data_IF_361957688376
#
_entry.id   IF_361957688376
#
_cell.length_a   1.000
_cell.length_b   1.000
_cell.length_c   1.000
_cell.angle_alpha   90.00
_cell.angle_beta   90.00
_cell.angle_gamma   90.00
#
_symmetry.space_group_name_H-M   'P 1'
#
loop_
_entity.id
_entity.type
_entity.pdbx_description
1 polymer ?
#
# COMPACT_ATOMS: atom_id res chain seq x y z
N UNK A 1 -6.55 -1.50 -15.03
CA UNK A 1 -4.93 -1.98 -14.28
C UNK A 1 -4.90 -3.07 -13.39
N UNK A 2 -4.26 -4.39 -13.49
CA UNK A 2 -4.18 -5.42 -13.06
C UNK A 2 -3.10 -4.93 -12.28
N UNK A 3 -3.08 -4.76 -10.71
CA UNK A 3 -1.74 -4.53 -9.80
C UNK A 3 -1.79 -4.55 -8.39
N UNK A 4 -1.16 -4.64 -7.63
CA UNK A 4 -1.31 -4.81 -6.07
C UNK A 4 -2.26 -3.17 -5.41
N UNK A 5 -1.86 -2.45 -5.98
CA UNK A 5 -1.81 -1.22 -5.34
C UNK A 5 -3.37 -0.39 -5.39
N UNK A 6 -4.42 -0.69 -6.75
CA UNK A 6 -5.33 -0.17 -7.01
C UNK A 6 -6.31 -1.02 -5.73
N UNK A 7 -6.41 -2.39 -5.48
CA UNK A 7 -7.00 -2.67 -4.36
C UNK A 7 -6.37 -2.24 -2.69
N UNK A 8 -5.30 -1.92 -2.83
CA UNK A 8 -4.88 -1.30 -1.45
C UNK A 8 -5.34 -0.09 -0.96
N UNK A 9 -5.06 0.95 -2.17
CA UNK A 9 -5.83 2.30 -2.13
C UNK A 9 -6.93 2.17 -1.73
N UNK A 10 -7.79 1.72 -2.49
CA UNK A 10 -9.52 1.18 -2.03
C UNK A 10 -9.72 0.21 -0.48
N UNK A 11 -9.13 -0.34 -0.09
CA UNK A 11 -9.48 -1.03 0.80
C UNK A 11 -9.35 0.19 2.68
N UNK A 12 -7.85 0.64 2.01
CA UNK A 12 -7.41 1.92 3.01
C UNK A 12 -8.64 3.20 3.20
N UNK A 13 -9.63 3.44 2.19
CA UNK A 13 -10.56 3.90 1.79
C UNK A 13 -11.96 3.54 2.88
N UNK A 14 -12.16 2.45 2.32
CA UNK A 14 -13.11 1.27 2.76
C UNK A 14 -13.47 0.66 4.52
N UNK A 15 -14.17 0.18 4.39
CA UNK A 15 -14.14 -0.74 5.66
C UNK A 15 -13.69 -1.86 6.00
N UNK A 16 -12.89 -2.40 6.88
CA UNK A 16 -13.10 -1.99 8.18
C UNK A 16 -11.85 -1.14 8.20
N UNK A 17 -11.21 -0.81 7.54
CA UNK A 17 -10.10 0.85 7.77
C UNK A 17 -10.58 1.71 7.60
N UNK A 18 -11.60 2.22 7.88
CA UNK A 18 -11.59 3.79 7.71
C UNK A 18 -12.42 3.70 9.57
N UNK A 19 -12.68 2.68 10.27
CA UNK A 19 -12.79 2.32 11.66
C UNK A 19 -11.35 1.91 12.54
N UNK A 20 -11.19 1.16 12.09
CA UNK A 20 -10.11 0.62 12.65
C UNK A 20 -9.02 1.64 12.71
N UNK A 21 -8.39 1.92 11.90
CA UNK A 21 -7.23 3.24 11.88
C UNK A 21 -7.51 4.08 12.99
N UNK A 22 -8.54 4.56 13.80
CA UNK A 22 -9.12 5.95 14.90
C UNK A 22 -8.66 4.86 16.19
N UNK A 23 -8.31 3.61 16.32
CA UNK A 23 -7.67 2.96 17.36
C UNK A 23 -6.78 2.42 17.56
N UNK A 24 -5.91 2.53 16.38
CA UNK A 24 -4.86 1.71 16.82
C UNK A 24 -4.08 2.82 15.54
N UNK A 25 -2.74 3.21 16.01
CA UNK A 25 -1.54 4.56 15.33
C UNK A 25 -0.80 3.59 14.32
N UNK A 26 -0.52 2.79 14.28
CA UNK A 26 0.75 2.26 13.25
C UNK A 26 -0.55 2.12 12.03
N UNK A 27 -2.20 0.75 12.43
CA UNK A 27 -2.50 0.94 11.05
C UNK A 27 -3.30 2.61 10.61
N UNK A 28 -3.58 3.40 11.34
CA UNK A 28 -3.82 5.06 11.25
C UNK A 28 -2.16 5.34 9.97
N UNK A 29 -1.06 5.43 10.18
CA UNK A 29 0.12 5.54 9.62
C UNK A 29 0.39 4.75 8.80
N UNK A 30 -0.29 3.19 8.16
CA UNK A 30 -0.29 2.64 7.37
C UNK A 30 -1.62 3.26 6.41
N UNK A 31 -2.37 3.20 6.98
CA UNK A 31 -3.89 3.91 6.19
C UNK A 31 -3.36 4.99 5.45
N UNK A 32 -2.76 5.98 6.06
CA UNK A 32 -2.36 7.52 5.72
C UNK A 32 -1.33 7.44 4.65
N UNK A 33 -0.30 6.78 4.75
CA UNK A 33 0.76 6.40 3.83
C UNK A 33 0.32 6.16 2.27
N UNK A 34 -0.63 5.56 2.04
CA UNK A 34 -1.19 4.71 0.84
C UNK A 34 -2.05 6.21 0.49
N UNK A 35 -2.80 6.55 1.32
CA UNK A 35 -4.10 7.62 0.85
C UNK A 35 -3.40 8.78 0.42
N UNK A 36 -2.36 9.47 1.28
CA UNK A 36 -1.16 10.10 0.77
C UNK A 36 -0.87 9.72 -0.75
N UNK A 37 -0.21 8.60 -0.97
CA UNK A 37 0.32 8.42 -2.04
C UNK A 37 -0.32 8.20 -3.26
N UNK A 38 -1.50 7.69 -3.01
CA UNK A 38 -3.08 7.79 -3.91
C UNK A 38 -2.99 9.32 -4.23
N UNK A 39 -3.40 9.96 -3.33
CA UNK A 39 -3.71 11.52 -3.97
C UNK A 39 -2.58 12.27 -4.20
N UNK A 40 -0.95 12.16 -3.96
CA UNK A 40 -0.41 12.57 -4.76
C UNK A 40 -0.05 11.90 -6.30
N UNK A 41 0.10 11.13 -5.77
CA UNK A 41 0.49 10.02 -7.73
C UNK A 41 -0.57 10.19 -8.60
N UNK A 42 -1.95 10.94 -8.21
CA UNK A 42 -3.07 10.65 -9.19
C UNK A 42 -3.85 12.40 -8.80
N UNK A 43 -3.02 13.63 -8.42
CA UNK A 43 -3.39 14.56 -8.23
C UNK A 43 -4.09 15.07 -7.67
N UNK A 44 -4.43 14.79 -6.57
CA UNK A 44 -6.18 14.40 -5.85
C UNK A 44 -7.10 13.50 -6.55
N UNK A 45 -7.15 12.89 -7.43
CA UNK A 45 -8.15 12.28 -7.78
C UNK A 45 -7.47 10.78 -7.46
N UNK A 46 -8.39 9.77 -7.51
CA UNK A 46 -8.22 8.50 -7.04
C UNK A 46 -7.68 7.60 -8.55
N UNK A 47 -7.19 6.54 -7.51
CA UNK A 47 -6.40 5.40 -9.05
C UNK A 47 -7.48 4.86 -10.07
N UNK A 48 -9.04 5.13 -9.91
CA UNK A 48 -9.72 4.91 -10.62
C UNK A 48 -10.57 5.57 -11.36
N UNK A 49 -10.11 7.14 -11.19
CA UNK A 49 -10.27 8.34 -12.16
C UNK A 49 -9.49 7.98 -13.54
N UNK A 50 -10.12 8.20 -14.88
CA UNK A 50 -9.76 7.94 -15.77
C UNK A 50 -8.60 9.13 -16.31
N UNK A 51 -8.77 10.52 -16.14
CA UNK A 51 -8.30 11.75 -16.00
C UNK A 51 -6.97 11.08 -14.66
N UNK A 52 -7.19 11.19 -13.55
CA UNK A 52 -6.10 10.77 -12.59
C UNK A 52 -5.18 9.83 -13.08
N UNK A 53 -5.67 8.72 -13.77
CA UNK A 53 -4.72 7.99 -14.11
C UNK A 53 -3.59 8.08 -15.78
N UNK A 54 -4.20 9.00 -16.90
CA UNK A 54 -3.58 9.81 -17.38
C UNK A 54 -2.78 10.47 -16.99
N UNK A 55 -3.02 11.38 -15.93
CA UNK A 55 -1.76 12.56 -15.43
C UNK A 55 -0.98 11.91 -14.63
N UNK A 56 -1.08 10.83 -13.91
CA UNK A 56 0.03 9.98 -13.30
C UNK A 56 0.67 9.40 -14.69
N UNK A 57 0.00 9.03 -15.53
CA UNK A 57 0.93 8.58 -16.69
C UNK A 57 2.24 9.50 -17.49
N UNK A 58 0.99 10.87 -17.42
CA UNK A 58 1.82 11.80 -18.30
C UNK A 58 3.30 12.20 -17.38
N UNK A 59 2.68 12.31 -15.74
CA UNK A 59 3.88 12.84 -15.24
C UNK A 59 5.31 11.32 -15.34
N UNK A 60 4.93 10.31 -15.33
CA UNK A 60 5.90 9.10 -15.55
C UNK A 60 6.78 9.62 -16.56
N UNK A 61 6.07 9.83 -17.79
CA UNK A 61 6.67 9.45 -19.78
C UNK A 61 7.47 10.86 -19.32
N UNK A 62 7.26 12.22 -18.62
CA UNK A 62 7.73 13.48 -18.68
C UNK A 62 8.80 13.43 -17.56
N UNK A 63 8.94 13.22 -16.55
CA UNK A 63 10.20 12.76 -16.14
C UNK A 63 10.89 11.42 -16.46
N UNK A 64 10.64 10.73 -16.86
CA UNK A 64 11.55 9.41 -17.59
C UNK A 64 12.21 10.55 -18.74
N UNK A 65 11.75 11.55 -19.21
CA UNK A 65 12.26 12.13 -20.74
C UNK A 65 13.15 13.30 -20.15
N UNK A 66 12.63 13.76 -19.12
CA UNK A 66 13.87 14.72 -17.99
C UNK A 66 14.40 14.24 -17.30
N UNK A 67 14.81 13.12 -17.26
CA UNK A 67 15.90 12.19 -16.89
C UNK A 67 17.04 12.00 -17.73
N UNK A 68 16.58 11.53 -19.18
CA UNK A 68 17.78 11.39 -20.13
C UNK A 68 17.91 12.74 -20.67
N UNK A 69 17.43 13.75 -20.76
CA UNK A 69 17.54 14.85 -21.47
C UNK A 69 18.61 15.41 -20.85
N UNK A 70 18.29 16.03 -19.37
CA UNK A 70 19.32 15.97 -18.32
C UNK A 70 20.64 15.32 -17.68
N UNK A 71 20.78 14.17 -17.88
CA UNK A 71 21.87 13.26 -17.89
C UNK A 71 23.00 13.45 -19.52
N UNK A 72 24.17 13.34 -18.86
CA UNK A 72 24.93 12.95 -20.26
C UNK A 72 24.66 11.84 -20.82
N UNK A 73 24.70 11.02 -21.69
CA UNK A 73 24.47 10.14 -22.29
C UNK A 73 25.55 8.97 -22.14
N UNK A 74 27.00 9.05 -21.86
CA UNK A 74 27.82 8.30 -21.31
C UNK A 74 27.45 7.89 -19.90
N UNK A 75 26.54 9.20 -19.10
CA UNK A 75 26.42 8.90 -17.84
C UNK A 75 25.28 8.12 -17.35
N UNK A 76 24.59 7.54 -18.20
CA UNK A 76 23.08 7.38 -17.94
C UNK A 76 22.48 6.16 -19.01
N UNK A 77 22.64 4.77 -18.01
CA UNK A 77 21.16 3.47 -18.28
C UNK A 77 20.47 3.70 -18.43
N UNK A 78 19.92 3.55 -20.14
CA UNK A 78 18.06 3.50 -19.88
C UNK A 78 18.11 1.98 -20.09
N UNK A 79 18.05 1.37 -18.93
CA UNK A 79 17.55 -0.21 -18.52
C UNK A 79 16.07 -0.78 -18.51
N UNK A 80 15.33 -1.37 -19.75
CA UNK A 80 14.26 -1.57 -20.31
C UNK A 80 13.80 -3.45 -19.74
N UNK A 81 12.59 -3.51 -19.06
CA UNK A 81 12.23 -4.48 -18.60
C UNK A 81 12.46 -5.57 -19.64
N UNK A 82 12.00 -5.25 -20.76
CA UNK A 82 11.71 -6.42 -22.10
C UNK A 82 12.85 -6.37 -22.68
N UNK A 83 13.99 -5.23 -22.52
CA UNK A 83 16.03 -5.24 -22.87
C UNK A 83 16.69 -6.70 -21.54
N UNK A 84 15.79 -7.07 -20.19
CA UNK A 84 16.52 -7.51 -19.81
C UNK A 84 16.86 -6.33 -18.39
N UNK A 85 16.49 -6.60 -17.40
CA UNK A 85 17.08 -6.18 -15.79
C UNK A 85 17.92 -6.67 -15.25
N UNK A 86 19.62 -6.97 -15.90
CA UNK A 86 20.18 -8.03 -14.50
C UNK A 86 21.99 -7.40 -14.55
N UNK A 87 22.83 -8.19 -14.51
CA UNK A 87 24.59 -7.93 -14.46
C UNK A 87 24.71 -7.56 -15.47
N UNK A 88 24.29 -8.23 -16.67
CA UNK A 88 24.84 -8.04 -18.41
C UNK A 88 24.53 -6.96 -18.72
N UNK A 89 23.37 -5.82 -17.85
CA UNK A 89 23.07 -4.53 -18.62
C UNK A 89 24.16 -3.30 -17.68
N UNK A 90 23.91 -4.10 -16.42
CA UNK A 90 24.63 -2.75 -15.63
C UNK A 90 26.09 -3.35 -15.07
N UNK A 91 26.59 -3.84 -15.58
CA UNK A 91 27.96 -4.37 -14.96
C UNK A 91 28.56 -3.43 -15.63
N UNK A 92 28.55 -4.30 -17.35
CA UNK A 92 29.39 -3.30 -18.60
C UNK A 92 29.05 -1.77 -18.67
N UNK A 93 28.44 -1.46 -18.35
CA UNK A 93 28.07 0.30 -17.89
C UNK A 93 28.69 0.85 -16.91
N UNK A 94 28.84 -0.02 -15.94
CA UNK A 94 29.61 0.23 -14.72
C UNK A 94 31.32 0.31 -14.66
N UNK A 95 31.62 -0.39 -15.77
CA UNK A 95 33.22 -0.88 -16.13
C UNK A 95 33.77 -1.86 -15.08
N UNK A 96 32.95 -3.09 -14.36
CA UNK A 96 32.56 -4.05 -13.49
C UNK A 96 32.81 -5.48 -14.13
N UNK A 97 33.26 -6.78 -13.82
CA UNK A 97 33.29 -7.78 -14.07
C UNK A 97 31.70 -7.93 -13.53
N UNK A 98 30.96 -8.99 -15.18
CA UNK A 98 29.43 -9.33 -14.03
C UNK A 98 30.01 -10.71 -12.80
N UNK A 99 29.47 -10.58 -11.85
CA UNK A 99 29.53 -11.37 -10.95
C UNK A 99 29.40 -12.76 -10.90
N UNK A 100 29.69 -13.84 -10.65
CA UNK A 100 29.34 -15.02 -11.00
C UNK A 100 27.85 -15.58 -9.83
N UNK A 101 27.69 -14.79 -8.43
CA UNK A 101 26.29 -14.22 -7.96
C UNK A 101 25.08 -13.65 -9.38
N UNK A 102 24.09 -14.88 -9.09
CA UNK A 102 22.60 -14.36 -9.35
C UNK A 102 22.06 -13.17 -9.34
N UNK A 103 21.49 -12.11 -10.50
CA UNK A 103 21.00 -11.05 -10.00
C UNK A 103 20.01 -10.87 -9.13
N UNK A 104 20.11 -10.12 -8.13
CA UNK A 104 18.99 -10.05 -6.82
C UNK A 104 17.42 -9.96 -7.03
N UNK A 105 16.68 -11.27 -7.12
CA UNK A 105 15.48 -10.74 -7.64
C UNK A 105 14.76 -10.60 -5.76
N UNK A 106 14.22 -9.13 -5.57
CA UNK A 106 13.25 -8.96 -4.19
C UNK A 106 11.98 -8.55 -4.67
N UNK A 107 11.39 -7.59 -4.19
CA UNK A 107 10.00 -7.21 -4.18
C UNK A 107 9.02 -8.12 -4.59
N UNK A 108 9.32 -9.62 -4.36
CA UNK A 108 8.19 -10.50 -5.24
C UNK A 108 7.10 -10.55 -4.60
N UNK A 109 5.77 -10.48 -5.02
CA UNK A 109 4.08 -10.61 -4.10
C UNK A 109 4.27 -11.17 -3.13
N UNK A 110 4.88 -12.22 -3.22
CA UNK A 110 5.19 -13.18 -1.60
C UNK A 110 5.79 -12.80 -0.75
N UNK A 111 6.61 -12.12 -0.95
CA UNK A 111 7.12 -11.51 -0.39
C UNK A 111 6.60 -10.07 0.71
N UNK A 112 5.81 -9.28 -0.23
CA UNK A 112 5.14 -8.22 0.27
C UNK A 112 4.11 -8.95 1.47
N UNK A 113 3.36 -10.47 0.85
CA UNK A 113 2.57 -10.90 1.65
C UNK A 113 2.59 -11.55 2.84
N UNK A 114 4.20 -12.03 3.01
CA UNK A 114 4.89 -12.38 4.26
C UNK A 114 5.12 -10.85 5.34
N UNK A 115 5.52 -9.91 4.73
CA UNK A 115 5.80 -8.71 5.65
C UNK A 115 4.18 -8.19 5.91
N UNK A 116 3.02 -8.51 4.94
CA UNK A 116 1.91 -8.11 5.20
C UNK A 116 1.45 -9.39 6.67
N UNK A 117 1.72 -10.51 6.63
CA UNK A 117 1.27 -11.63 7.53
C UNK A 117 1.74 -11.39 8.61
N UNK A 118 2.99 -11.13 8.86
CA UNK A 118 4.38 -10.83 9.96
C UNK A 118 3.88 -9.26 10.97
N UNK A 119 3.96 -8.32 9.93
CA UNK A 119 3.35 -7.12 10.52
C UNK A 119 2.05 -6.26 10.45
N UNK A 120 1.30 -6.22 9.56
CA UNK A 120 0.10 -5.69 9.76
C UNK A 120 -1.29 -6.54 9.86
N UNK A 121 -1.71 -7.28 9.54
CA UNK A 121 -2.18 -8.59 10.05
C UNK A 121 -3.01 -8.68 11.71
N UNK A 122 -1.64 -8.88 12.17
CA UNK A 122 -1.94 -8.88 13.69
C UNK A 122 -2.38 -7.61 14.56
N UNK A 123 -1.92 -6.70 13.59
CA UNK A 123 -2.28 -4.95 14.32
C UNK A 123 -3.78 -4.96 13.86
N UNK A 124 -4.26 -5.47 12.70
CA UNK A 124 -5.41 -5.20 11.77
C UNK A 124 -6.40 -5.91 12.84
N UNK A 125 -6.37 -7.66 13.03
CA UNK A 125 -6.94 -8.21 14.52
C UNK A 125 -6.93 -7.34 15.51
N UNK A 126 -6.25 -7.06 16.55
CA UNK A 126 -6.14 -6.44 17.34
C UNK A 126 -7.18 -5.08 17.21
N UNK A 127 -6.90 -4.22 16.61
CA UNK A 127 -7.88 -3.05 16.26
C UNK A 127 -9.15 -3.55 16.05
N UNK A 128 -9.32 -4.68 15.30
CA UNK A 128 -10.58 -4.58 14.78
C UNK A 128 -11.63 -5.35 16.31
N UNK A 129 -10.53 -6.12 16.56
CA UNK A 129 -10.99 -6.95 17.64
C UNK A 129 -11.47 -5.73 19.15
N UNK A 130 -11.01 -4.39 19.29
CA UNK A 130 -10.96 -3.01 20.18
C UNK A 130 -12.20 -2.85 19.36
N UNK A 131 -11.99 -2.18 18.36
CA UNK A 131 -13.49 -1.70 17.77
C UNK A 131 -15.08 -2.37 18.59
N UNK A 132 -14.54 -3.76 17.60
CA UNK A 132 -16.32 -4.88 18.22
C UNK A 132 -16.17 -4.88 19.80
N UNK A 133 -15.36 -4.78 20.55
CA UNK A 133 -15.22 -4.90 22.31
C UNK A 133 -16.40 -3.28 22.65
N UNK A 134 -15.74 -2.52 21.83
CA UNK A 134 -15.96 -1.17 21.93
C UNK A 134 -17.30 -0.66 21.94
N UNK A 135 -18.35 -1.49 21.04
CA UNK A 135 -19.76 -1.82 20.67
C UNK A 135 -19.94 -2.74 21.29
N UNK A 136 -19.94 -4.28 21.40
CA UNK A 136 -20.37 -5.05 21.86
C UNK A 136 -20.51 -5.44 23.65
N UNK A 137 -19.83 -4.54 24.73
CA UNK A 137 -19.81 -4.45 25.94
C UNK A 137 -20.74 -3.32 26.44
N UNK A 138 -21.26 -2.33 25.62
CA UNK A 138 -22.37 -1.28 26.31
C UNK A 138 -23.27 -1.84 25.82
N UNK A 139 -23.65 -2.54 24.94
CA UNK A 139 -24.73 -3.00 24.11
C UNK A 139 -25.11 -4.12 25.07
N UNK A 140 -24.78 -5.03 25.39
CA UNK A 140 -24.90 -6.29 26.06
C UNK A 140 -25.20 -5.71 27.20
N UNK A 141 -24.41 -4.61 27.79
CA UNK A 141 -24.61 -4.69 28.96
C UNK A 141 -25.58 -3.50 29.51
N UNK A 142 -26.47 -2.69 28.42
CA UNK A 142 -27.71 -2.28 28.44
C UNK A 142 -28.52 -2.76 28.15
N UNK A 143 -28.50 -4.35 27.32
CA UNK A 143 -29.64 -5.45 26.92
C UNK A 143 -29.87 -6.26 28.19
N UNK A 144 -28.72 -6.46 28.91
CA UNK A 144 -29.37 -7.02 30.13
C UNK A 144 -29.54 -6.50 31.15
N UNK A 145 -29.33 -5.10 31.47
CA UNK A 145 -30.45 -4.27 32.53
C UNK A 145 -31.33 -3.84 31.80
N UNK A 146 -32.06 -3.95 30.82
CA UNK A 146 -33.08 -3.90 30.30
C UNK A 146 -34.29 -5.13 30.80
N UNK A 147 -33.19 -6.20 30.00
CA UNK A 147 -33.71 -7.20 30.85
C UNK A 147 -34.30 -7.79 32.44
N UNK A 148 -33.33 -7.18 32.80
CA UNK A 148 -33.48 -7.54 34.96
C UNK A 148 -34.48 -6.78 35.15
N UNK A 149 -34.76 -5.60 34.51
CA UNK A 149 -35.41 -4.76 35.00
C UNK A 149 -37.18 -5.11 34.21
N UNK A 150 -36.88 -5.39 33.29
CA UNK A 150 -38.60 -5.81 33.19
C UNK A 150 -39.07 -7.31 33.40
N UNK A 151 -38.01 -7.99 33.71
CA UNK A 151 -38.18 -9.62 34.74
C UNK A 151 -38.88 -9.26 36.10
N UNK A 152 -37.75 -7.90 37.01
CA UNK A 152 -38.33 -7.22 38.33
C UNK A 152 -39.74 -6.96 37.92
N UNK A 153 -40.60 -6.95 37.01
CA UNK A 153 -42.08 -5.87 37.08
C UNK A 153 -43.15 -6.40 36.66
N UNK A 154 -42.51 -8.06 36.64
CA UNK A 154 -43.56 -9.14 36.92
C UNK A 154 -43.54 -9.89 38.36
#
# INVERSE_FOLDING_TARGET
MNNTAVPMFKSMRGFPFSAIRKVDPFVEGFCSLHIILETVTYHGKTCESEDGVELSKRDTLELNEKAKTLAPRDRLLVARLEDGFGWEQICPFLGHPIPEARYPRGNAPQEFQKMADELLVPRIRRAGLMVLSAVLIPALSIGALYYLKAAKRQ
#
